data_IF_428753352771
#
_entry.id   IF_428753352771
#
_cell.length_a   1.000
_cell.length_b   1.000
_cell.length_c   1.000
_cell.angle_alpha   90.00
_cell.angle_beta   90.00
_cell.angle_gamma   90.00
#
_symmetry.space_group_name_H-M   'P 1'
#
loop_
_entity.id
_entity.type
_entity.pdbx_description
1 polymer ?
#
# COMPACT_ATOMS: atom_id res chain seq x y z
N UNK A 1 -18.34 3.27 5.04
CA UNK A 1 -17.78 2.54 3.84
C UNK A 1 -16.60 2.75 3.25
N UNK A 2 -15.53 2.51 3.28
CA UNK A 2 -14.27 3.17 3.18
C UNK A 2 -13.80 3.41 1.75
N UNK A 3 -13.73 4.31 0.97
CA UNK A 3 -13.74 4.27 -0.21
C UNK A 3 -12.37 3.64 -1.19
N UNK A 4 -11.48 3.66 -0.33
CA UNK A 4 -10.00 2.24 -0.68
C UNK A 4 -10.54 0.82 -0.52
N UNK A 5 -11.56 0.53 0.05
CA UNK A 5 -11.94 -1.27 0.34
C UNK A 5 -13.30 -0.97 -1.20
N UNK A 6 -13.80 -0.08 -1.64
CA UNK A 6 -14.27 0.10 -2.85
C UNK A 6 -13.14 0.21 -3.59
N UNK A 7 -12.81 0.67 -3.96
CA UNK A 7 -11.30 0.38 -5.00
C UNK A 7 -10.58 -0.81 -5.33
N UNK A 8 -10.13 -1.16 -3.93
CA UNK A 8 -9.74 -2.66 -4.43
C UNK A 8 -10.91 -4.12 -4.77
N UNK A 9 -12.31 -3.49 -4.61
CA UNK A 9 -13.30 -4.64 -4.52
C UNK A 9 -13.49 -5.02 -6.46
N UNK A 10 -12.96 -6.08 -6.69
CA UNK A 10 -13.03 -6.28 -8.24
C UNK A 10 -14.75 -6.39 -9.00
N UNK A 11 -15.70 -6.37 -7.75
CA UNK A 11 -17.18 -6.42 -8.25
C UNK A 11 -17.34 -4.57 -7.82
N UNK A 12 -16.67 -4.30 -7.80
CA UNK A 12 -17.19 -2.39 -7.74
C UNK A 12 -16.54 -1.83 -8.68
N UNK A 13 -17.21 -1.12 -9.57
CA UNK A 13 -17.24 -0.60 -10.77
C UNK A 13 -17.11 1.19 -10.47
N UNK A 14 -18.00 1.57 -9.59
CA UNK A 14 -17.74 3.12 -9.81
C UNK A 14 -16.71 3.62 -9.10
N UNK A 15 -15.76 3.48 -8.82
CA UNK A 15 -13.88 3.55 -8.21
C UNK A 15 -13.34 3.12 -9.18
N UNK A 16 -12.25 4.02 -9.58
CA UNK A 16 -11.31 3.68 -10.32
C UNK A 16 -10.30 2.86 -9.59
N UNK A 17 -9.97 1.48 -10.10
CA UNK A 17 -8.79 0.34 -9.03
C UNK A 17 -7.61 1.39 -9.24
N UNK A 18 -7.20 2.56 -9.99
CA UNK A 18 -6.13 3.72 -10.68
C UNK A 18 -6.27 4.91 -9.34
N UNK A 19 -7.58 5.16 -9.11
CA UNK A 19 -7.30 6.37 -7.87
C UNK A 19 -6.93 6.33 -6.54
N UNK A 20 -6.21 7.57 -6.61
CA UNK A 20 -5.34 8.16 -5.56
C UNK A 20 -6.11 8.37 -4.72
N UNK A 21 -6.25 7.92 -3.16
CA UNK A 21 -7.02 8.63 -2.36
C UNK A 21 -5.92 9.52 -1.02
N UNK A 22 -5.82 10.70 -0.90
CA UNK A 22 -4.40 11.10 -0.26
C UNK A 22 -4.95 11.35 0.94
N UNK A 23 -5.18 11.45 2.53
CA UNK A 23 -5.85 12.11 3.50
C UNK A 23 -4.43 12.95 4.22
N UNK A 24 -4.36 14.09 4.54
CA UNK A 24 -3.72 14.90 5.13
C UNK A 24 -4.79 15.16 6.27
N UNK A 25 -4.13 14.94 7.35
CA UNK A 25 -4.71 15.31 8.20
C UNK A 25 -4.62 16.71 8.90
N UNK A 26 -5.12 17.35 9.04
CA UNK A 26 -4.35 18.30 10.18
C UNK A 26 -3.73 18.66 11.24
N UNK A 27 -2.77 19.51 11.60
CA UNK A 27 -1.86 19.63 12.21
C UNK A 27 -1.75 20.65 13.05
N UNK A 28 -1.60 21.05 14.13
CA UNK A 28 -1.29 21.80 14.87
C UNK A 28 0.06 22.92 14.55
N UNK A 29 1.01 22.22 14.22
CA UNK A 29 1.99 22.61 13.73
C UNK A 29 1.78 23.26 12.23
N UNK A 30 2.73 23.98 11.26
CA UNK A 30 2.89 24.72 9.97
C UNK A 30 3.45 22.92 9.19
N UNK A 31 2.49 22.41 8.65
CA UNK A 31 2.78 21.07 8.12
C UNK A 31 2.36 21.83 6.42
N UNK A 32 1.93 20.56 5.72
CA UNK A 32 1.20 20.26 4.47
C UNK A 32 -0.15 20.28 4.54
N UNK A 33 -0.90 21.09 3.45
CA UNK A 33 -1.77 21.59 3.77
C UNK A 33 -3.02 20.84 3.80
N UNK A 34 -3.58 20.53 5.61
CA UNK A 34 -4.40 19.46 5.24
C UNK A 34 -6.08 19.39 3.96
N UNK A 35 -6.49 17.82 3.71
CA UNK A 35 -7.66 17.98 2.99
C UNK A 35 -7.56 16.12 2.47
N UNK A 36 -8.68 15.96 1.71
CA UNK A 36 -8.85 15.06 1.17
C UNK A 36 -8.49 15.07 -0.62
N UNK A 37 -7.21 14.36 -0.93
CA UNK A 37 -6.94 14.82 -2.46
C UNK A 37 -7.57 13.32 -3.16
N UNK A 38 -8.12 13.78 -3.76
CA UNK A 38 -8.44 12.77 -5.06
C UNK A 38 -7.62 13.05 -6.44
N UNK A 39 -6.82 11.81 -7.13
CA UNK A 39 -6.84 11.82 -8.04
C UNK A 39 -6.47 11.15 -9.53
N UNK A 40 -7.03 10.83 -10.50
CA UNK A 40 -7.99 10.07 -11.42
C UNK A 40 -6.60 10.13 -12.64
N UNK A 41 -6.20 11.57 -13.33
CA UNK A 41 -5.02 11.66 -14.32
C UNK A 41 -4.39 10.55 -14.52
N UNK A 42 -3.44 11.00 -15.78
CA UNK A 42 -3.07 10.14 -16.06
C UNK A 42 -1.13 10.65 -15.91
N UNK A 43 0.05 10.18 -16.43
CA UNK A 43 1.03 10.57 -15.83
C UNK A 43 1.60 10.45 -14.78
N UNK A 44 0.98 9.59 -13.76
CA UNK A 44 1.50 8.84 -12.70
C UNK A 44 2.29 8.34 -12.40
N UNK A 45 3.06 7.88 -11.07
CA UNK A 45 4.19 7.02 -10.68
C UNK A 45 3.44 5.87 -9.57
N UNK A 46 2.56 4.97 -9.88
CA UNK A 46 1.81 4.38 -9.57
C UNK A 46 2.50 2.92 -9.00
N UNK A 47 2.49 2.61 -7.60
CA UNK A 47 2.88 1.04 -7.33
C UNK A 47 2.05 -0.18 -6.79
N UNK A 48 2.62 -1.05 -7.04
CA UNK A 48 1.39 -1.98 -6.52
C UNK A 48 1.89 -2.70 -5.03
N UNK A 49 0.77 -2.69 -4.46
CA UNK A 49 0.96 -3.18 -2.71
C UNK A 49 -0.43 -3.93 -2.62
N UNK A 50 -0.18 -4.79 -1.29
CA UNK A 50 -1.38 -5.47 -0.78
C UNK A 50 -1.98 -4.64 0.24
N UNK A 51 -3.30 -4.04 0.31
CA UNK A 51 -3.97 -3.68 0.94
C UNK A 51 -4.27 -4.92 2.32
N UNK A 52 -4.00 -5.18 3.06
CA UNK A 52 -4.84 -6.10 4.15
C UNK A 52 -5.89 -5.98 4.66
N UNK A 53 -6.95 -7.00 4.36
CA UNK A 53 -8.28 -6.63 4.46
C UNK A 53 -8.70 -7.32 5.98
N UNK A 54 -9.53 -7.27 6.61
CA UNK A 54 -10.17 -8.13 8.03
C UNK A 54 -11.10 -9.28 7.46
N UNK A 55 -11.29 -9.96 8.21
CA UNK A 55 -12.08 -11.01 7.59
C UNK A 55 -13.64 -10.48 7.91
N UNK A 56 -13.53 -9.96 8.50
CA UNK A 56 -15.53 -8.53 8.97
C UNK A 56 -15.66 -8.10 7.45
N UNK A 57 -14.49 -7.81 6.54
CA UNK A 57 -14.08 -6.49 5.46
C UNK A 57 -13.90 -7.36 4.36
N UNK A 58 -13.89 -8.66 4.69
CA UNK A 58 -13.11 -9.49 3.72
C UNK A 58 -14.81 -10.36 2.30
N UNK A 59 -14.52 -9.99 0.74
CA UNK A 59 -15.74 -10.47 0.39
C UNK A 59 -15.34 -12.01 -0.07
N UNK A 60 -16.62 -12.62 -0.26
CA UNK A 60 -16.54 -14.06 -0.62
C UNK A 60 -15.11 -14.64 -1.83
N UNK A 61 -14.85 -13.50 -2.78
CA UNK A 61 -14.13 -13.93 -3.73
C UNK A 61 -12.40 -13.77 -3.38
N UNK A 62 -12.00 -13.35 -1.78
CA UNK A 62 -11.29 -12.98 -1.30
C UNK A 62 -10.30 -14.05 -0.78
N UNK A 63 -9.43 -14.84 -1.74
CA UNK A 63 -8.95 -16.12 -1.05
C UNK A 63 -7.33 -15.83 -1.02
N UNK A 64 -6.51 -15.02 -1.14
CA UNK A 64 -5.10 -14.82 -0.45
C UNK A 64 -5.48 -14.59 1.15
N UNK A 65 -5.60 -15.54 1.70
CA UNK A 65 -5.40 -15.33 3.14
C UNK A 65 -3.80 -15.51 3.60
N UNK A 66 -3.40 -14.47 4.74
CA UNK A 66 -2.15 -14.33 5.42
C UNK A 66 -1.74 -15.15 6.57
N UNK A 67 -0.50 -15.86 6.51
CA UNK A 67 -0.10 -16.72 7.96
C UNK A 67 -0.44 -15.13 9.21
N UNK A 68 -0.72 -13.89 8.61
CA UNK A 68 -0.77 -12.60 9.65
C UNK A 68 -2.04 -12.89 10.02
N UNK A 69 -2.93 -13.65 9.54
CA UNK A 69 -4.91 -13.14 9.55
C UNK A 69 -5.59 -12.23 8.60
N UNK A 70 -4.63 -11.66 7.91
CA UNK A 70 -5.53 -10.86 6.64
C UNK A 70 -5.24 -11.85 5.44
N UNK A 71 -6.86 -10.59 4.46
CA UNK A 71 -6.74 -11.53 3.55
C UNK A 71 -6.02 -10.03 2.57
N UNK A 72 -5.13 -10.38 1.33
CA UNK A 72 -4.85 -9.84 0.78
C UNK A 72 -5.63 -9.38 -0.89
N UNK A 73 -5.96 -8.22 -0.77
CA UNK A 73 -5.66 -7.70 -1.93
C UNK A 73 -5.19 -6.13 -2.50
N UNK A 74 -4.59 -6.57 -4.22
CA UNK A 74 -3.79 -5.82 -4.94
C UNK A 74 -4.65 -4.37 -4.76
N UNK A 75 -3.34 -3.51 -4.58
CA UNK A 75 -3.76 -1.78 -4.53
C UNK A 75 -2.80 -1.25 -4.85
N UNK A 76 -3.08 -0.16 -5.95
CA UNK A 76 -2.33 1.10 -6.60
C UNK A 76 -2.14 1.50 -5.75
N UNK A 77 -1.10 2.15 -5.00
CA UNK A 77 -0.60 3.34 -4.57
C UNK A 77 0.41 4.62 -5.52
N UNK A 78 -0.11 5.95 -5.63
CA UNK A 78 0.72 6.93 -5.89
C UNK A 78 2.04 7.23 -4.69
N UNK A 79 2.96 7.91 -5.34
CA UNK A 79 4.03 8.50 -4.33
C UNK A 79 3.21 9.68 -3.07
N UNK A 80 2.68 10.22 -3.27
CA UNK A 80 1.95 11.58 -2.75
C UNK A 80 1.04 10.76 -1.44
N UNK A 81 0.57 9.40 -1.98
CA UNK A 81 -0.15 8.85 -1.10
C UNK A 81 0.76 7.96 -0.18
N UNK A 82 1.21 7.39 -0.22
CA UNK A 82 2.53 6.78 0.35
C UNK A 82 3.20 7.18 1.37
N UNK A 83 3.56 9.15 1.23
CA UNK A 83 3.83 9.15 2.26
C UNK A 83 3.09 9.64 3.70
N UNK A 84 1.72 9.12 3.70
CA UNK A 84 0.90 9.44 4.49
C UNK A 84 0.67 7.93 5.05
N UNK A 85 0.93 6.76 4.41
CA UNK A 85 0.41 5.13 4.73
C UNK A 85 1.48 4.65 5.11
N UNK A 86 1.84 3.60 6.13
CA UNK A 86 2.00 2.37 7.13
C UNK A 86 1.94 1.69 5.70
N UNK A 87 3.29 1.25 5.18
CA UNK A 87 3.25 -0.08 4.30
C UNK A 87 4.46 -0.86 5.06
N UNK A 88 3.80 -2.24 5.65
CA UNK A 88 4.97 -2.84 5.99
C UNK A 88 5.71 -3.61 4.95
N UNK A 89 6.95 -4.59 5.30
CA UNK A 89 7.73 -4.85 3.85
C UNK A 89 7.80 -5.99 3.92
N UNK A 90 7.21 -6.97 5.52
CA UNK A 90 6.90 -8.20 5.81
C UNK A 90 6.09 -8.34 6.61
N UNK A 91 5.52 -9.68 6.83
CA UNK A 91 4.54 -10.25 7.70
C UNK A 91 4.78 -10.26 8.26
N UNK A 92 5.82 -10.80 9.42
CA UNK A 92 6.46 -10.32 10.28
C UNK A 92 6.10 -8.87 10.93
N UNK A 93 6.68 -7.69 10.47
CA UNK A 93 6.78 -6.52 10.94
C UNK A 93 5.63 -6.14 10.63
N UNK A 94 3.89 -6.51 10.10
CA UNK A 94 2.60 -6.67 10.02
C UNK A 94 2.44 -7.05 11.87
N UNK A 95 2.88 -8.43 12.20
CA UNK A 95 2.43 -8.42 13.32
C UNK A 95 3.01 -7.78 14.33
N UNK A 96 4.18 -6.79 14.57
CA UNK A 96 5.04 -6.35 15.54
C UNK A 96 4.25 -4.42 15.57
N UNK A 97 3.82 -4.25 14.33
CA UNK A 97 2.84 -2.79 14.34
C UNK A 97 1.75 -3.01 15.30
N UNK A 98 1.10 -1.58 15.70
CA UNK A 98 -0.13 -1.45 16.49
C UNK A 98 -1.39 -1.73 14.97
N UNK A 99 -2.36 -2.25 15.58
CA UNK A 99 -3.49 -2.76 14.91
C UNK A 99 -4.09 -1.90 14.30
N UNK A 100 -3.84 -0.40 14.39
CA UNK A 100 -4.09 0.84 13.84
C UNK A 100 -3.56 1.55 12.74
N UNK A 101 -2.08 0.49 12.44
CA UNK A 101 -0.84 0.60 11.60
C UNK A 101 -1.05 -0.31 10.51
N UNK A 102 -1.77 -1.48 10.88
CA UNK A 102 -1.83 -2.85 9.96
C UNK A 102 -2.62 -2.58 8.76
N UNK A 103 -2.27 -1.31 7.99
CA UNK A 103 -2.98 -1.11 6.59
C UNK A 103 -2.48 -1.64 5.27
N UNK A 104 -1.36 -1.96 5.05
CA UNK A 104 -0.78 -2.34 3.86
C UNK A 104 0.67 -3.23 4.37
N UNK A 105 0.74 -3.76 2.86
CA UNK A 105 2.13 -5.04 3.06
C UNK A 105 2.60 -4.99 1.40
N UNK A 106 3.89 -5.03 1.67
CA UNK A 106 4.85 -5.12 -0.13
C UNK A 106 4.38 -6.15 -0.61
N UNK A 107 4.60 -6.13 -1.46
CA UNK A 107 4.18 -7.29 -2.40
C UNK A 107 5.41 -8.26 -2.54
N UNK A 108 6.80 -8.05 -2.35
CA UNK A 108 7.93 -8.68 -2.13
C UNK A 108 8.81 -7.53 -1.68
N UNK A 109 10.00 -7.51 -0.28
CA UNK A 109 11.10 -6.95 -0.72
C UNK A 109 12.01 -6.05 -1.56
N UNK A 110 12.13 -7.05 -2.11
CA UNK A 110 12.83 -7.28 -3.65
C UNK A 110 12.34 -5.79 -4.97
N UNK A 111 11.08 -5.79 -4.73
CA UNK A 111 10.37 -4.98 -5.50
C UNK A 111 10.41 -3.60 -5.22
N UNK A 112 11.35 -3.10 -4.62
CA UNK A 112 12.09 -1.80 -4.69
C UNK A 112 13.38 -1.69 -5.81
N UNK A 113 13.76 -2.64 -6.15
CA UNK A 113 14.67 -2.31 -6.95
C UNK A 113 14.33 -2.62 -8.53
N UNK A 114 15.19 -1.74 -9.30
CA UNK A 114 14.66 -1.95 -10.62
C UNK A 114 15.27 -3.37 -11.27
N UNK A 115 15.02 -3.68 -12.35
CA UNK A 115 14.61 -4.35 -13.55
C UNK A 115 16.80 -5.22 -12.83
N UNK A 116 17.67 -4.14 -13.75
CA UNK A 116 19.15 -4.38 -12.97
C UNK A 116 19.63 -4.62 -11.99
N UNK A 117 18.91 -3.92 -10.67
CA UNK A 117 19.74 -4.26 -9.48
C UNK A 117 19.25 -5.49 -9.02
N UNK A 118 18.19 -5.99 -9.44
CA UNK A 118 17.70 -7.04 -8.97
C UNK A 118 18.11 -8.35 -9.71
N UNK A 119 19.12 -7.98 -10.40
CA UNK A 119 20.12 -9.20 -10.72
C UNK A 119 21.15 -9.41 -10.12
N UNK A 120 21.80 -8.17 -9.18
CA UNK A 120 22.91 -9.13 -8.45
C UNK A 120 22.46 -9.74 -7.29
N UNK A 121 23.44 -10.69 -7.22
CA UNK A 121 23.48 -11.66 -6.22
C UNK A 121 23.76 -11.24 -5.04
N UNK A 122 22.91 -11.14 -3.87
CA UNK A 122 23.07 -11.45 -2.45
C UNK A 122 23.61 -9.52 -2.39
N UNK A 123 22.58 -8.55 -3.05
CA UNK A 123 22.69 -7.27 -3.19
C UNK A 123 22.74 -6.47 -2.04
N UNK A 124 22.70 -7.13 -0.61
CA UNK A 124 22.70 -6.59 0.77
C UNK A 124 24.06 -7.00 1.37
N UNK A 125 24.56 -7.80 0.65
CA UNK A 125 26.36 -8.27 1.48
C UNK A 125 27.34 -7.35 0.50
N UNK A 126 26.75 -6.52 -0.39
CA UNK A 126 27.61 -5.37 -1.44
C UNK A 126 27.67 -4.05 -0.43
N UNK A 127 29.04 -3.09 -0.43
CA UNK A 127 29.35 -2.11 -0.13
C UNK A 127 28.50 -1.53 -1.31
N UNK A 128 27.59 -0.36 -0.84
CA UNK A 128 27.05 0.91 -1.62
C UNK A 128 28.39 1.98 -1.34
N UNK A 129 28.88 2.32 -2.84
CA UNK A 129 29.95 3.32 -2.67
C UNK A 129 29.11 4.49 -2.88
N UNK A 130 29.39 5.66 -1.84
CA UNK A 130 29.14 6.72 -1.55
C UNK A 130 30.35 7.39 -1.65
#
# INVERSE_FOLDING_TARGET
>A
MDLRLMKTDPNEKRVPSNLEIIYVAPTEAASQFPGLFLFVGSSRLLRPVYLLVSEMAASPSDTNLGADGFFRRLEWLSTFEQAYLHVAVTEAEVALQPIDQRSHLEIAPEAIFSFVAGLTPYPDFNQVLL
#
